data_IF_897848301458
#
_entry.id   IF_897848301458
#
_cell.length_a   1.000
_cell.length_b   1.000
_cell.length_c   1.000
_cell.angle_alpha   90.00
_cell.angle_beta   90.00
_cell.angle_gamma   90.00
#
_symmetry.space_group_name_H-M   'P 1'
#
loop_
_entity.id
_entity.type
_entity.pdbx_description
1 polymer ?
#
# COMPACT_ATOMS: atom_id res chain seq x y z
N UNK A 1 -29.24 -28.73 -7.31
CA UNK A 1 -29.12 -27.93 -6.62
C UNK A 1 -28.30 -26.94 -6.72
N UNK A 2 -28.07 -25.35 -7.51
CA UNK A 2 -27.25 -24.74 -7.49
C UNK A 2 -26.96 -24.09 -6.31
N UNK A 3 -25.18 -24.16 -6.14
CA UNK A 3 -24.60 -22.91 -5.02
C UNK A 3 -25.10 -21.75 -5.72
N UNK A 4 -26.05 -20.85 -5.34
CA UNK A 4 -25.79 -19.28 -6.02
C UNK A 4 -24.20 -18.99 -4.66
N UNK A 5 -23.62 -18.00 -5.40
CA UNK A 5 -22.46 -17.55 -4.96
C UNK A 5 -21.15 -16.69 -5.63
N UNK A 6 -21.68 -16.45 -6.92
CA UNK A 6 -20.83 -16.09 -7.79
C UNK A 6 -21.77 -16.10 -9.26
N UNK A 7 -22.70 -15.57 -9.37
CA UNK A 7 -22.93 -15.31 -10.73
C UNK A 7 -21.39 -14.70 -11.45
N UNK A 8 -21.08 -15.55 -12.37
CA UNK A 8 -19.99 -14.68 -13.44
C UNK A 8 -20.97 -14.04 -14.81
N UNK A 9 -20.91 -13.05 -14.96
CA UNK A 9 -21.57 -12.29 -16.50
C UNK A 9 -20.82 -12.87 -17.35
N UNK A 10 -21.33 -12.98 -18.88
CA UNK A 10 -20.88 -13.31 -19.63
C UNK A 10 -20.22 -12.08 -20.29
N UNK A 11 -18.95 -12.26 -19.93
CA UNK A 11 -17.91 -10.90 -20.56
C UNK A 11 -16.76 -11.65 -21.28
N UNK A 12 -16.24 -11.13 -21.60
CA UNK A 12 -14.58 -11.09 -22.37
C UNK A 12 -14.01 -11.05 -21.30
N UNK A 13 -14.02 -10.27 -20.36
CA UNK A 13 -12.91 -10.13 -19.19
C UNK A 13 -14.05 -9.37 -17.97
N UNK A 14 -13.52 -10.08 -17.13
CA UNK A 14 -13.85 -9.59 -15.42
C UNK A 14 -12.58 -9.35 -14.68
N UNK A 15 -12.94 -8.48 -13.44
CA UNK A 15 -11.95 -8.14 -12.38
C UNK A 15 -12.40 -8.29 -11.11
N UNK A 16 -11.89 -8.91 -10.47
CA UNK A 16 -12.41 -9.13 -9.34
C UNK A 16 -11.67 -8.41 -8.12
N UNK A 17 -11.89 -7.59 -7.28
CA UNK A 17 -11.08 -7.09 -6.30
C UNK A 17 -11.40 -8.09 -4.68
N UNK A 18 -10.15 -7.86 -4.34
CA UNK A 18 -10.71 -8.76 -2.61
C UNK A 18 -10.04 -8.40 -1.80
N UNK A 19 -10.61 -6.72 -0.61
CA UNK A 19 -9.78 -6.01 -0.17
C UNK A 19 -9.53 -6.45 1.27
N UNK A 20 -9.78 -7.31 1.40
CA UNK A 20 -10.03 -7.99 3.29
C UNK A 20 -8.74 -8.09 3.70
N UNK A 21 -7.97 -8.75 2.75
CA UNK A 21 -6.75 -8.62 3.25
C UNK A 21 -5.83 -8.17 3.55
N UNK A 22 -5.78 -7.24 3.00
CA UNK A 22 -5.33 -5.84 3.11
C UNK A 22 -5.90 -5.12 4.62
N UNK A 23 -7.26 -4.75 4.60
CA UNK A 23 -7.70 -4.14 5.65
C UNK A 23 -7.18 -4.62 7.06
N UNK A 24 -7.54 -6.26 7.38
CA UNK A 24 -7.13 -7.36 7.99
C UNK A 24 -5.48 -7.17 8.54
N UNK A 25 -4.26 -6.99 7.50
CA UNK A 25 -3.22 -6.61 7.86
C UNK A 25 -3.03 -5.62 8.25
N UNK A 26 -3.50 -4.44 8.10
CA UNK A 26 -3.08 -2.98 8.93
C UNK A 26 -3.72 -3.09 10.14
N UNK A 27 -4.63 -3.71 10.38
CA UNK A 27 -5.12 -3.52 12.09
C UNK A 27 -4.56 -4.62 12.89
N UNK A 28 -4.32 -5.67 12.12
CA UNK A 28 -3.82 -6.94 13.27
C UNK A 28 -2.38 -7.78 13.03
N UNK A 29 -1.86 -7.22 11.66
CA UNK A 29 -0.64 -8.39 11.13
C UNK A 29 -0.52 -9.34 11.30
N UNK A 30 -1.09 -10.11 9.93
CA UNK A 30 -0.77 -11.62 10.61
C UNK A 30 -1.44 -13.13 11.40
N UNK A 31 -2.48 -12.06 11.89
CA UNK A 31 -3.49 -12.41 13.14
C UNK A 31 -4.35 -13.95 12.68
N UNK A 32 -5.14 -15.03 13.62
CA UNK A 32 -5.60 -15.62 13.17
C UNK A 32 -6.86 -14.88 11.97
N UNK A 33 -6.92 -14.22 12.10
CA UNK A 33 -8.15 -13.55 11.00
C UNK A 33 -7.73 -13.67 9.83
N UNK A 34 -6.51 -13.07 9.39
CA UNK A 34 -5.47 -13.31 8.14
C UNK A 34 -5.76 -14.81 7.76
N UNK A 35 -5.31 -15.61 8.62
CA UNK A 35 -5.08 -17.04 7.89
C UNK A 35 -6.33 -18.07 7.55
N UNK A 36 -7.43 -17.10 8.73
CA UNK A 36 -8.87 -17.53 8.02
C UNK A 36 -9.29 -16.99 6.71
N UNK A 37 -8.76 -15.82 6.54
CA UNK A 37 -9.05 -15.32 5.02
C UNK A 37 -8.12 -15.60 4.09
N UNK A 38 -7.43 -15.93 3.79
CA UNK A 38 -6.72 -17.05 3.11
C UNK A 38 -7.31 -18.07 2.79
N UNK A 39 -8.09 -18.92 3.65
CA UNK A 39 -8.59 -19.88 3.66
C UNK A 39 -9.93 -19.65 2.73
N UNK A 40 -10.58 -18.65 3.46
CA UNK A 40 -11.82 -18.19 2.71
C UNK A 40 -11.43 -18.08 1.25
N UNK A 41 -10.44 -17.42 0.70
CA UNK A 41 -9.84 -16.80 -0.88
C UNK A 41 -9.66 -18.02 -1.50
N UNK A 42 -9.24 -18.95 -0.82
CA UNK A 42 -8.39 -19.96 -1.57
C UNK A 42 -9.54 -20.98 -2.07
N UNK A 43 -10.76 -21.24 -1.40
CA UNK A 43 -11.76 -21.77 -0.96
C UNK A 43 -12.42 -21.47 -2.16
N UNK A 44 -13.05 -19.48 -2.67
CA UNK A 44 -13.15 -18.89 -3.18
C UNK A 44 -12.34 -18.87 -5.15
N UNK A 45 -11.17 -19.05 -4.71
CA UNK A 45 -10.51 -19.60 -6.21
C UNK A 45 -10.61 -20.89 -6.59
N UNK A 46 -10.60 -22.16 -5.69
CA UNK A 46 -11.23 -23.51 -6.17
C UNK A 46 -12.35 -23.27 -6.83
N UNK A 47 -13.88 -22.80 -6.41
CA UNK A 47 -15.06 -22.54 -6.94
C UNK A 47 -14.56 -21.94 -7.99
N UNK A 48 -14.13 -20.75 -8.63
CA UNK A 48 -14.18 -19.20 -9.93
C UNK A 48 -13.38 -20.71 -10.78
N UNK A 49 -12.04 -21.02 -10.46
CA UNK A 49 -11.65 -22.33 -11.09
C UNK A 49 -12.21 -23.41 -12.38
N UNK A 50 -13.14 -23.60 -11.40
CA UNK A 50 -14.35 -24.89 -11.83
C UNK A 50 -15.72 -24.09 -12.69
N UNK A 51 -15.80 -22.79 -12.52
CA UNK A 51 -16.88 -21.84 -13.07
C UNK A 51 -16.42 -21.26 -14.41
N UNK A 52 -15.32 -20.99 -14.64
CA UNK A 52 -14.74 -20.20 -15.49
C UNK A 52 -14.38 -21.33 -17.20
N UNK A 53 -14.50 -20.57 -18.14
CA UNK A 53 -14.77 -21.10 -19.43
C UNK A 53 -13.16 -21.93 -19.44
N UNK A 54 -13.59 -22.94 -20.60
CA UNK A 54 -12.26 -23.86 -21.01
C UNK A 54 -11.53 -22.93 -22.18
N UNK A 55 -11.38 -21.69 -22.61
CA UNK A 55 -10.73 -20.82 -23.52
C UNK A 55 -10.30 -19.71 -22.77
N UNK A 56 -9.97 -19.74 -21.33
CA UNK A 56 -9.70 -18.65 -20.51
C UNK A 56 -8.41 -18.57 -19.56
N UNK A 57 -8.20 -17.63 -19.80
CA UNK A 57 -6.76 -16.98 -19.32
C UNK A 57 -6.96 -16.24 -17.58
N UNK A 58 -6.34 -17.06 -16.92
CA UNK A 58 -7.00 -16.03 -15.26
C UNK A 58 -5.25 -16.31 -14.56
N UNK A 59 -5.82 -15.01 -13.75
CA UNK A 59 -4.37 -14.45 -13.04
C UNK A 59 -5.01 -13.36 -12.04
N UNK A 60 -3.91 -14.04 -11.10
CA UNK A 60 -4.10 -13.85 -9.37
C UNK A 60 -2.61 -12.81 -9.26
N UNK A 61 -3.02 -11.86 -9.03
CA UNK A 61 -2.08 -10.63 -8.54
C UNK A 61 -2.18 -9.56 -7.63
N UNK A 62 -1.66 -8.87 -6.81
CA UNK A 62 -2.17 -8.16 -5.64
C UNK A 62 -0.97 -6.83 -6.06
N UNK A 63 -1.61 -5.72 -5.70
CA UNK A 63 -1.02 -4.14 -6.23
C UNK A 63 0.20 -3.88 -5.30
N UNK A 64 -0.03 -4.23 -3.92
CA UNK A 64 1.37 -4.11 -3.27
C UNK A 64 1.44 -5.47 -2.11
N UNK A 65 2.57 -5.83 -1.56
CA UNK A 65 2.16 -6.52 0.03
C UNK A 65 2.41 -5.33 1.17
N UNK A 66 2.74 -5.69 2.49
CA UNK A 66 2.77 -5.06 3.46
C UNK A 66 4.01 -5.26 4.20
N UNK A 67 3.94 -4.45 5.47
CA UNK A 67 5.32 -4.62 6.28
C UNK A 67 4.61 -4.63 8.02
N UNK A 68 5.28 -5.12 8.88
CA UNK A 68 4.24 -4.71 10.43
C UNK A 68 5.65 -3.44 10.58
N UNK A 69 4.61 -2.53 11.23
CA UNK A 69 5.42 -1.27 11.57
C UNK A 69 5.75 -1.21 13.37
N UNK A 70 6.58 -1.85 13.53
CA UNK A 70 7.44 -1.82 15.20
C UNK A 70 7.47 -0.26 15.11
N UNK A 71 7.10 0.73 14.77
CA UNK A 71 7.33 2.00 15.62
C UNK A 71 6.51 3.16 14.41
N UNK A 72 5.60 3.88 14.94
CA UNK A 72 5.17 4.90 14.78
C UNK A 72 5.71 6.42 15.27
N UNK A 73 5.79 7.32 14.29
CA UNK A 73 6.76 8.41 14.79
C UNK A 73 5.54 9.40 14.34
N UNK A 74 5.37 10.30 15.26
CA UNK A 74 4.96 11.88 15.01
C UNK A 74 5.82 12.32 13.93
N UNK A 75 5.32 12.99 12.84
CA UNK A 75 5.68 13.89 11.73
C UNK A 75 5.91 15.34 12.25
N UNK A 76 6.89 15.52 11.76
CA UNK A 76 6.65 17.73 12.37
C UNK A 76 5.95 18.09 11.20
N UNK A 77 4.89 19.17 11.88
CA UNK A 77 4.48 20.07 11.08
C UNK A 77 5.59 21.19 10.46
N UNK A 78 6.28 21.65 9.51
CA UNK A 78 7.12 22.51 8.88
C UNK A 78 6.68 23.18 8.50
N UNK A 79 7.24 25.05 9.12
CA UNK A 79 6.95 25.86 8.76
C UNK A 79 5.58 26.53 8.38
N UNK A 80 4.40 25.48 9.06
CA UNK A 80 3.20 25.62 9.39
C UNK A 80 2.50 24.98 8.32
N UNK A 81 3.20 23.88 6.97
CA UNK A 81 2.32 23.32 6.36
C UNK A 81 2.27 21.59 6.92
N UNK A 82 1.40 20.96 7.20
CA UNK A 82 0.94 19.74 7.44
C UNK A 82 1.19 18.44 6.33
N UNK A 83 2.33 17.77 6.62
CA UNK A 83 2.58 16.03 6.05
C UNK A 83 1.48 16.09 5.40
N UNK A 84 1.25 15.57 4.12
CA UNK A 84 0.22 14.81 4.03
C UNK A 84 0.49 12.88 3.22
N UNK A 85 -0.34 12.11 3.37
CA UNK A 85 0.11 10.63 2.88
C UNK A 85 -0.43 9.72 3.13
N UNK A 86 0.64 8.67 3.46
CA UNK A 86 0.37 7.12 4.13
C UNK A 86 0.27 6.53 5.06
N UNK A 87 0.66 5.64 5.61
CA UNK A 87 1.55 5.19 7.10
C UNK A 87 3.32 5.15 6.70
N UNK A 88 3.28 4.81 5.61
CA UNK A 88 5.40 5.03 5.18
C UNK A 88 5.51 6.07 4.57
N UNK A 89 4.99 6.43 3.77
CA UNK A 89 4.94 7.75 2.63
C UNK A 89 4.55 9.27 2.82
N UNK A 90 4.99 10.04 3.22
CA UNK A 90 4.15 11.53 3.69
C UNK A 90 5.17 12.31 2.54
N UNK A 91 4.42 13.39 1.92
CA UNK A 91 4.84 14.09 1.08
C UNK A 91 4.57 16.04 2.04
N UNK A 92 5.63 16.80 1.50
CA UNK A 92 5.50 17.83 2.10
C UNK A 92 5.73 19.20 0.64
N UNK A 93 4.41 19.47 0.98
CA UNK A 93 4.23 20.91 -0.15
C UNK A 93 4.94 21.80 0.11
N UNK A 94 5.32 22.49 -0.88
CA UNK A 94 6.25 23.63 -0.72
C UNK A 94 6.76 24.17 0.53
N UNK A 95 8.06 22.89 0.81
CA UNK A 95 9.34 23.03 1.89
C UNK A 95 9.82 22.05 0.88
N UNK A 96 10.88 22.82 1.08
CA UNK A 96 12.86 22.36 0.13
C UNK A 96 13.19 21.32 1.08
N UNK A 97 13.44 20.20 0.02
CA UNK A 97 14.24 18.71 0.73
C UNK A 97 15.11 19.08 1.83
N UNK A 98 15.98 19.50 2.02
CA UNK A 98 17.06 19.75 3.00
C UNK A 98 16.34 20.43 3.93
N UNK A 99 15.12 21.02 4.10
CA UNK A 99 14.36 21.59 5.28
C UNK A 99 14.02 20.57 6.13
N UNK A 100 13.20 19.35 4.88
CA UNK A 100 12.37 18.01 5.82
C UNK A 100 13.55 17.44 6.32
N UNK A 101 14.92 17.13 5.59
CA UNK A 101 15.82 16.41 6.18
C UNK A 101 16.34 16.75 7.23
N UNK A 102 16.96 18.39 7.71
CA UNK A 102 17.20 18.74 8.96
C UNK A 102 16.14 18.35 9.80
N UNK A 103 14.79 18.52 9.43
CA UNK A 103 13.85 18.29 10.79
C UNK A 103 13.87 16.79 11.02
N UNK A 104 13.63 16.20 10.04
CA UNK A 104 13.46 14.52 10.55
C UNK A 104 15.18 13.97 11.03
N UNK A 105 16.40 14.45 10.84
CA UNK A 105 17.56 14.04 11.48
C UNK A 105 17.08 14.83 12.76
N UNK A 106 16.86 16.02 12.95
CA UNK A 106 16.60 16.43 14.58
C UNK A 106 15.80 15.58 15.00
N UNK A 107 14.83 15.18 14.89
CA UNK A 107 13.40 14.20 15.40
C UNK A 107 13.88 12.65 15.23
N UNK A 108 14.84 12.59 14.70
CA UNK A 108 15.52 11.22 14.70
C UNK A 108 14.29 10.25 14.04
N UNK A 109 13.88 10.97 13.06
CA UNK A 109 12.79 9.90 12.15
C UNK A 109 13.32 9.04 11.21
N UNK A 110 13.44 8.02 11.45
CA UNK A 110 14.04 7.15 10.24
C UNK A 110 13.26 7.06 8.93
N UNK A 111 13.72 8.19 8.11
CA UNK A 111 13.23 7.91 6.71
C UNK A 111 14.67 8.16 5.77
N UNK A 112 13.75 8.05 4.24
CA UNK A 112 14.87 8.69 3.30
C UNK A 112 14.27 9.64 2.79
N UNK A 113 14.45 10.85 2.44
CA UNK A 113 14.04 11.71 2.43
C UNK A 113 14.28 12.20 0.41
N UNK A 114 12.95 12.41 -0.47
CA UNK A 114 13.98 12.45 -1.94
C UNK A 114 12.75 13.80 -2.41
N UNK A 115 13.50 14.37 -3.32
CA UNK A 115 12.22 15.35 -4.69
C UNK A 115 11.42 13.72 -5.62
N UNK A 116 10.81 14.07 -5.79
CA UNK A 116 9.88 13.02 -6.32
C UNK A 116 10.61 12.79 -8.26
N UNK A 117 11.13 13.71 -8.48
CA UNK A 117 11.73 13.32 -9.36
C UNK A 117 13.28 12.48 -9.59
N UNK A 118 13.39 12.12 -7.99
CA UNK A 118 14.95 10.88 -7.67
C UNK A 118 14.49 10.01 -7.87
N UNK A 119 12.99 9.82 -7.62
CA UNK A 119 13.00 8.19 -7.47
C UNK A 119 12.65 7.47 -8.90
N UNK A 120 13.25 6.43 -9.24
CA UNK A 120 13.67 5.47 -10.26
C UNK A 120 12.23 5.02 -10.87
N UNK A 121 11.05 4.75 -9.71
CA UNK A 121 9.85 4.37 -9.94
C UNK A 121 8.83 5.29 -10.91
N UNK A 122 9.56 6.67 -10.85
CA UNK A 122 8.79 7.35 -11.81
C UNK A 122 8.97 7.96 -12.83
N UNK A 123 10.39 7.66 -12.86
CA UNK A 123 11.37 7.75 -14.77
C UNK A 123 11.18 8.87 -14.93
N UNK A 124 11.04 10.21 -14.18
CA UNK A 124 10.96 11.46 -14.34
C UNK A 124 9.35 11.55 -15.07
N UNK A 125 8.36 10.67 -15.20
CA UNK A 125 6.94 11.08 -15.81
C UNK A 125 6.07 11.13 -14.63
N UNK A 126 5.74 12.21 -14.11
CA UNK A 126 5.15 12.97 -12.76
C UNK A 126 4.02 13.56 -13.41
N UNK A 127 2.79 13.17 -13.12
CA UNK A 127 1.85 13.79 -13.48
C UNK A 127 1.83 15.62 -12.53
N UNK A 128 1.96 16.34 -13.09
CA UNK A 128 1.63 17.69 -13.08
C UNK A 128 0.61 17.99 -11.36
N UNK A 129 0.11 16.96 -11.49
CA UNK A 129 -1.36 17.40 -10.31
C UNK A 129 -0.51 16.72 -8.97
N UNK A 130 0.36 15.59 -9.12
CA UNK A 130 1.30 15.53 -8.06
C UNK A 130 1.77 16.26 -7.66
N UNK A 131 2.59 17.23 -8.19
CA UNK A 131 3.60 17.98 -7.72
C UNK A 131 2.39 19.66 -7.04
N UNK A 132 1.59 20.15 -7.81
CA UNK A 132 0.16 20.53 -7.38
C UNK A 132 -0.48 20.11 -5.85
N UNK A 133 -0.68 18.92 -5.38
CA UNK A 133 -1.37 18.26 -4.23
C UNK A 133 -0.45 18.10 -3.50
N UNK A 134 0.53 17.40 -3.34
CA UNK A 134 1.59 16.81 -2.52
C UNK A 134 2.67 17.57 -2.52
N UNK A 135 3.32 18.36 -3.57
CA UNK A 135 4.55 19.08 -3.35
C UNK A 135 6.09 18.00 -4.26
N UNK A 136 7.06 18.72 -4.10
CA UNK A 136 8.23 17.96 -4.66
C UNK A 136 8.85 16.99 -3.62
N UNK A 137 8.55 17.13 -2.79
CA UNK A 137 9.30 16.44 -1.85
C UNK A 137 8.20 15.22 -1.03
N UNK A 138 9.45 14.27 -1.02
CA UNK A 138 8.43 12.82 0.15
C UNK A 138 9.45 12.56 0.72
N UNK A 139 9.25 12.26 1.64
CA UNK A 139 9.42 11.10 2.83
C UNK A 139 9.09 9.51 2.89
N UNK A 140 9.95 8.60 2.54
CA UNK A 140 9.80 7.67 2.88
C UNK A 140 10.38 6.81 3.53
N UNK A 141 9.56 5.96 4.64
CA UNK A 141 9.66 5.52 6.12
C UNK A 141 10.93 4.09 5.75
N UNK A 142 11.91 3.68 7.06
CA UNK A 142 12.68 2.78 6.81
C UNK A 142 11.67 1.05 7.39
N UNK A 143 12.67 0.21 6.93
CA UNK A 143 11.94 -0.86 7.57
C UNK A 143 11.26 -0.88 8.93
N UNK A 144 10.16 -1.38 9.41
CA UNK A 144 9.54 -1.44 10.58
C UNK A 144 8.96 -0.12 11.04
N UNK A 145 9.32 1.03 10.45
CA UNK A 145 8.66 2.79 10.66
C UNK A 145 7.58 2.77 9.86
N UNK A 146 6.64 3.61 11.06
CA UNK A 146 5.42 4.18 10.37
C UNK A 146 5.38 5.64 10.82
N UNK A 147 4.41 6.10 10.08
CA UNK A 147 4.74 7.79 10.08
C UNK A 147 2.83 7.77 11.04
N UNK A 148 2.63 8.73 11.58
CA UNK A 148 1.79 9.28 12.49
C UNK A 148 1.53 10.91 12.02
N UNK A 149 0.47 11.28 11.98
CA UNK A 149 0.52 12.75 11.29
C UNK A 149 -0.09 13.38 11.95
N UNK A 150 0.10 14.55 12.34
CA UNK A 150 -0.39 15.50 13.76
C UNK A 150 -1.63 15.67 13.89
N UNK A 151 -2.70 15.45 12.84
CA UNK A 151 -3.94 15.51 13.07
C UNK A 151 -4.50 14.35 13.46
N UNK A 152 -4.09 13.20 13.44
CA UNK A 152 -4.25 12.17 13.24
C UNK A 152 -4.62 11.95 15.24
N UNK A 153 -5.96 11.74 15.65
CA UNK A 153 -6.19 11.35 17.04
C UNK A 153 -6.23 9.92 17.39
N UNK A 154 -6.87 8.99 16.19
CA UNK A 154 -6.68 7.40 16.41
C UNK A 154 -5.00 6.70 16.89
N UNK A 155 -5.21 5.59 16.98
CA UNK A 155 -3.90 4.90 17.26
C UNK A 155 -3.58 4.25 15.17
N UNK A 156 -2.61 4.43 15.16
CA UNK A 156 -1.70 4.19 13.80
C UNK A 156 -1.82 2.55 13.42
N UNK A 157 -2.97 2.13 12.20
CA UNK A 157 -2.34 0.44 12.16
C UNK A 157 -1.07 0.13 12.59
N UNK A 158 -1.31 -1.12 12.59
CA UNK A 158 -0.14 -2.14 12.81
C UNK A 158 0.65 -2.49 11.14
N UNK A 159 -0.12 -2.70 10.51
CA UNK A 159 0.57 -2.95 9.43
C UNK A 159 0.48 -1.52 8.13
N UNK A 160 1.69 -1.62 7.20
CA UNK A 160 1.69 -0.78 6.43
C UNK A 160 2.36 -0.52 5.13
N UNK A 161 2.18 -0.13 4.44
CA UNK A 161 2.47 0.08 2.81
C UNK A 161 2.75 1.35 2.87
N UNK A 162 3.79 1.31 0.99
CA UNK A 162 3.89 2.63 0.85
C UNK A 162 5.12 2.83 0.80
N UNK A 163 6.12 2.16 1.62
CA UNK A 163 7.75 2.45 1.47
C UNK A 163 8.19 1.60 0.19
N UNK A 164 9.85 1.62 0.77
CA UNK A 164 10.72 0.82 -0.51
C UNK A 164 10.68 -0.51 -0.16
N UNK A 165 10.43 -1.04 0.95
CA UNK A 165 11.28 -2.63 1.59
C UNK A 165 10.73 -3.41 0.40
N UNK A 166 11.59 -4.64 0.55
CA UNK A 166 11.30 -5.71 -0.62
C UNK A 166 9.66 -5.98 -0.50
N UNK A 167 9.57 -6.42 0.88
CA UNK A 167 8.26 -6.70 0.75
C UNK A 167 6.45 -6.16 0.91
N UNK A 168 6.84 -5.08 0.91
CA UNK A 168 5.83 -3.99 -0.13
C UNK A 168 6.07 -4.18 -1.16
N UNK A 169 6.98 -3.91 -2.08
CA UNK A 169 7.32 -4.05 -3.74
C UNK A 169 7.06 -5.67 -4.23
N UNK A 170 7.73 -6.48 -3.60
CA UNK A 170 7.59 -7.75 -4.51
C UNK A 170 6.34 -8.23 -3.89
N UNK A 171 5.35 -8.31 -5.23
CA UNK A 171 4.15 -9.20 -5.46
C UNK A 171 4.24 -10.02 -6.28
N UNK A 172 3.90 -11.47 -6.03
CA UNK A 172 3.71 -12.60 -6.93
C UNK A 172 2.33 -12.15 -7.99
N UNK A 173 2.60 -13.17 -8.93
CA UNK A 173 1.81 -13.14 -10.07
C UNK A 173 1.44 -14.49 -10.70
N UNK A 174 0.34 -15.08 -10.65
CA UNK A 174 0.02 -16.28 -10.76
C UNK A 174 -1.02 -16.52 -11.81
N UNK A 175 -0.75 -17.16 -13.12
CA UNK A 175 -1.21 -17.60 -14.25
C UNK A 175 -1.61 -18.31 -15.04
N UNK A 176 -2.89 -18.62 -14.83
CA UNK A 176 -3.35 -20.09 -15.07
C UNK A 176 -4.13 -20.06 -16.53
N UNK A 177 -3.98 -21.15 -18.02
CA UNK A 177 -4.89 -20.87 -18.80
C UNK A 177 -5.74 -22.33 -18.58
N UNK A 178 -7.03 -22.42 -18.47
CA UNK A 178 -7.67 -23.08 -18.39
C UNK A 178 -8.48 -23.99 -20.20
#
# INVERSE_FOLDING_TARGET
MSLAGFPLYNADFIFIYWPSIDSILHEEFKSEAFYAEIKTLEFFIRILWRKIPRDSNFFIFSDHGLIEKKRNYLLPTIEGTYPVGGSRAAFYKNIDKDTVEEKFKKRKIPAQIFELNELDEFKGVINKRCYENFGGVVAIAEDGVGFKYPFEKEKPFIGGHGGKSREEIYVNVWMASK
#
